data_IF_697573494796
#
_entry.id   IF_697573494796
#
_cell.length_a   1.000
_cell.length_b   1.000
_cell.length_c   1.000
_cell.angle_alpha   90.00
_cell.angle_beta   90.00
_cell.angle_gamma   90.00
#
_symmetry.space_group_name_H-M   'P 1'
#
loop_
_entity.id
_entity.type
_entity.pdbx_description
1 polymer ?
#
# COMPACT_ATOMS: atom_id res chain seq x y z
N UNK A 1 -54.61 -32.72 0.92
CA UNK A 1 -53.35 -32.89 1.80
C UNK A 1 -52.08 -32.27 0.51
N UNK A 2 -51.80 -30.76 1.26
CA UNK A 2 -50.51 -30.02 1.14
C UNK A 2 -49.21 -30.95 1.58
N UNK A 3 -48.62 -31.00 0.21
CA UNK A 3 -47.07 -31.72 -0.37
C UNK A 3 -46.35 -31.40 0.85
N UNK A 4 -45.72 -31.64 2.01
CA UNK A 4 -45.20 -31.53 2.67
C UNK A 4 -43.45 -31.20 2.57
N UNK A 5 -43.42 -31.89 1.65
CA UNK A 5 -41.72 -31.70 0.51
C UNK A 5 -41.83 -30.33 -0.20
N UNK A 6 -43.01 -29.77 -0.84
CA UNK A 6 -42.79 -28.28 -1.55
C UNK A 6 -42.66 -27.63 -0.47
N UNK A 7 -42.94 -27.62 0.61
CA UNK A 7 -42.83 -26.59 2.17
C UNK A 7 -41.79 -26.45 2.40
N UNK A 8 -40.62 -27.98 2.55
CA UNK A 8 -39.34 -27.68 2.72
C UNK A 8 -38.24 -27.28 1.86
N UNK A 9 -38.61 -27.41 0.77
CA UNK A 9 -37.70 -26.58 -0.60
C UNK A 9 -38.04 -25.62 -0.68
N UNK A 10 -39.09 -24.62 -0.33
CA UNK A 10 -39.07 -23.07 -0.59
C UNK A 10 -38.93 -22.63 0.89
N UNK A 11 -38.75 -23.62 1.97
CA UNK A 11 -38.28 -22.94 3.12
C UNK A 11 -36.89 -23.10 3.14
N UNK A 12 -36.01 -23.85 2.55
CA UNK A 12 -34.40 -23.43 2.46
C UNK A 12 -34.20 -22.54 1.29
N UNK A 13 -34.90 -22.11 0.20
CA UNK A 13 -34.47 -20.84 -0.87
C UNK A 13 -34.52 -19.78 0.21
N UNK A 14 -35.55 -19.25 0.93
CA UNK A 14 -35.40 -18.44 2.26
C UNK A 14 -34.46 -18.05 2.97
N UNK A 15 -33.73 -18.95 3.76
CA UNK A 15 -33.17 -19.01 4.33
C UNK A 15 -31.16 -18.72 3.59
N UNK A 16 -31.36 -19.49 2.33
CA UNK A 16 -29.99 -19.05 1.81
C UNK A 16 -29.97 -17.51 1.24
N UNK A 17 -31.28 -16.74 0.90
CA UNK A 17 -30.99 -15.59 0.15
C UNK A 17 -31.26 -14.18 1.94
N UNK A 18 -31.22 -14.99 3.18
CA UNK A 18 -30.72 -14.12 4.44
C UNK A 18 -29.54 -14.35 4.70
N UNK A 19 -28.48 -14.68 4.19
CA UNK A 19 -27.02 -14.84 4.32
C UNK A 19 -26.10 -13.49 3.92
N UNK A 20 -26.70 -12.90 2.51
CA UNK A 20 -26.04 -11.80 2.21
C UNK A 20 -26.64 -10.28 2.35
N UNK A 21 -26.89 -10.28 3.55
CA UNK A 21 -27.45 -9.12 3.53
C UNK A 21 -26.32 -7.85 4.19
N UNK A 22 -25.51 -9.25 5.00
CA UNK A 22 -24.58 -8.02 6.13
C UNK A 22 -22.95 -7.53 5.16
N UNK A 23 -23.05 -7.98 3.48
CA UNK A 23 -21.93 -7.22 3.13
C UNK A 23 -22.33 -5.51 2.46
N UNK A 24 -23.25 -5.32 2.18
CA UNK A 24 -23.70 -3.72 1.54
C UNK A 24 -23.30 -2.75 2.22
N UNK A 25 -23.21 -2.78 3.83
CA UNK A 25 -22.38 -1.70 4.49
C UNK A 25 -21.00 -1.51 4.26
N UNK A 26 -20.32 -2.93 3.96
CA UNK A 26 -18.65 -2.86 4.41
C UNK A 26 -18.10 -2.50 2.67
N UNK A 27 -19.03 -3.22 1.82
CA UNK A 27 -18.41 -2.92 0.39
C UNK A 27 -19.24 -1.26 -0.31
N UNK A 28 -19.84 -0.78 1.00
CA UNK A 28 -20.15 0.87 0.16
C UNK A 28 -19.11 1.34 0.82
N UNK A 29 -18.58 1.09 2.35
CA UNK A 29 -17.48 1.74 2.90
C UNK A 29 -15.73 1.63 2.28
N UNK A 30 -15.46 0.71 1.53
CA UNK A 30 -14.76 0.49 0.86
C UNK A 30 -14.32 1.41 -0.64
N UNK A 31 -15.78 1.47 -0.92
CA UNK A 31 -15.91 1.74 -2.15
C UNK A 31 -15.81 3.44 -1.97
N UNK A 32 -16.23 4.08 -1.01
CA UNK A 32 -15.78 5.47 -0.34
C UNK A 32 -14.58 5.89 0.00
N UNK A 33 -13.70 5.14 0.85
CA UNK A 33 -12.39 4.89 0.79
C UNK A 33 -12.10 4.97 0.00
N UNK A 34 -11.87 4.15 -1.14
CA UNK A 34 -11.42 4.21 -2.53
C UNK A 34 -11.31 5.47 -2.94
N UNK A 35 -12.78 5.86 -3.42
CA UNK A 35 -12.65 7.81 -3.77
C UNK A 35 -12.15 8.29 -3.62
N UNK A 36 -11.88 8.52 -1.87
CA UNK A 36 -10.87 9.30 -1.25
C UNK A 36 -9.91 9.05 -1.37
N UNK A 37 -8.89 7.91 -1.54
CA UNK A 37 -7.75 7.65 -1.98
C UNK A 37 -7.52 8.29 -3.45
N UNK A 38 -7.96 8.28 -4.38
CA UNK A 38 -8.32 9.33 -5.68
C UNK A 38 -8.75 10.20 -5.58
N UNK A 39 -9.37 10.78 -4.56
CA UNK A 39 -9.31 12.45 -4.42
C UNK A 39 -7.79 13.20 -4.13
N UNK A 40 -7.36 12.26 -3.29
CA UNK A 40 -5.95 13.00 -2.36
C UNK A 40 -4.78 12.40 -3.52
N UNK A 41 -5.12 11.51 -4.86
CA UNK A 41 -3.72 11.37 -5.36
C UNK A 41 -2.72 10.59 -4.50
N UNK A 42 -3.07 9.60 -3.84
CA UNK A 42 -2.43 9.28 -2.72
C UNK A 42 -1.51 7.88 -3.84
N UNK A 43 -1.84 7.30 -4.27
CA UNK A 43 -1.38 6.50 -5.32
C UNK A 43 0.03 7.41 -6.26
N UNK A 44 0.03 8.09 -7.26
CA UNK A 44 0.87 9.07 -7.27
C UNK A 44 1.75 9.77 -6.27
N UNK A 45 1.46 9.52 -5.09
CA UNK A 45 2.52 10.37 -4.21
C UNK A 45 3.24 9.67 -3.91
N UNK A 46 2.69 8.04 -3.81
CA UNK A 46 3.27 6.80 -3.46
C UNK A 46 4.18 6.67 -3.87
N UNK A 47 4.20 6.58 -5.23
CA UNK A 47 4.74 5.95 -6.70
C UNK A 47 6.13 6.94 -6.73
N UNK A 48 5.65 8.33 -6.36
CA UNK A 48 6.93 9.18 -6.53
C UNK A 48 7.52 9.19 -5.88
N UNK A 49 7.72 9.01 -4.28
CA UNK A 49 8.25 8.37 -2.91
C UNK A 49 8.93 7.50 -3.26
N UNK A 50 8.15 6.73 -3.68
CA UNK A 50 9.16 4.78 -3.29
C UNK A 50 10.06 4.94 -4.80
N UNK A 51 10.01 5.73 -6.18
CA UNK A 51 10.66 6.38 -7.21
C UNK A 51 11.67 7.27 -6.52
N UNK A 52 11.93 8.28 -5.74
CA UNK A 52 12.78 8.38 -5.29
C UNK A 52 13.59 8.08 -4.02
N UNK A 53 13.48 7.23 -3.12
CA UNK A 53 13.69 6.72 -2.17
C UNK A 53 14.55 5.42 -3.21
N UNK A 54 14.33 4.86 -4.09
CA UNK A 54 15.08 4.17 -4.91
C UNK A 54 16.02 4.47 -5.46
N UNK A 55 15.95 5.84 -6.14
CA UNK A 55 17.22 6.70 -6.60
C UNK A 55 18.22 7.15 -5.51
N UNK A 56 17.65 7.15 -4.24
CA UNK A 56 18.43 7.30 -3.03
C UNK A 56 19.82 6.41 -3.22
N UNK A 57 18.98 4.77 -3.13
CA UNK A 57 19.28 3.71 -2.44
C UNK A 57 20.31 3.43 -3.55
N UNK A 58 20.04 3.30 -5.43
CA UNK A 58 20.75 3.79 -6.18
C UNK A 58 22.40 4.42 -5.58
N UNK A 59 22.21 5.61 -5.77
CA UNK A 59 23.29 6.77 -5.37
C UNK A 59 24.05 6.01 -4.24
N UNK A 60 23.14 5.49 -2.96
CA UNK A 60 24.28 5.17 -1.86
C UNK A 60 25.31 3.88 -2.25
N UNK A 61 24.43 3.41 -2.94
CA UNK A 61 25.25 2.01 -3.53
C UNK A 61 26.17 1.89 -4.16
N UNK A 62 26.14 2.88 -5.05
CA UNK A 62 27.43 3.38 -6.43
C UNK A 62 28.35 4.51 -5.14
N UNK A 63 27.96 4.85 -4.21
CA UNK A 63 29.11 5.44 -3.51
C UNK A 63 29.42 4.50 -2.56
N UNK A 64 29.43 3.66 -2.23
CA UNK A 64 29.38 2.65 -1.28
C UNK A 64 30.99 1.77 -2.36
N UNK A 65 30.34 1.09 -3.62
CA UNK A 65 30.72 0.45 -4.13
C UNK A 65 32.29 0.70 -5.47
N UNK A 66 31.78 2.48 -5.31
CA UNK A 66 33.01 3.67 -5.59
C UNK A 66 34.01 3.80 -4.24
N UNK A 67 33.30 4.27 -3.24
CA UNK A 67 34.24 4.61 -2.49
C UNK A 67 35.36 3.12 -1.65
N UNK A 68 35.11 1.98 -1.76
CA UNK A 68 35.48 0.65 -1.51
C UNK A 68 36.72 0.49 -1.97
N UNK A 69 36.45 0.21 -3.76
CA UNK A 69 36.97 -0.55 -4.78
C UNK A 69 36.70 -0.11 -6.00
N UNK A 70 36.60 1.34 -6.33
CA UNK A 70 37.19 2.32 -7.09
C UNK A 70 36.42 1.97 -8.73
N UNK A 71 35.63 1.05 -7.88
CA UNK A 71 34.36 1.21 -9.32
C UNK A 71 33.07 1.68 -9.42
N UNK A 72 32.98 2.32 -10.51
CA UNK A 72 31.46 2.74 -10.85
C UNK A 72 30.18 1.79 -11.06
N UNK A 73 29.24 1.58 -10.63
CA UNK A 73 28.42 0.58 -10.83
C UNK A 73 27.80 0.80 -12.19
N UNK A 74 27.71 -0.27 -12.92
CA UNK A 74 27.31 -0.38 -14.63
C UNK A 74 25.39 0.22 -14.26
N UNK A 75 24.58 0.72 -15.43
CA UNK A 75 23.52 0.98 -15.48
C UNK A 75 22.71 0.00 -15.34
N UNK A 76 23.37 -1.14 -15.97
CA UNK A 76 22.35 -2.58 -15.57
C UNK A 76 22.28 -2.87 -14.57
N UNK A 77 22.86 -2.64 -13.37
CA UNK A 77 22.90 -3.09 -12.08
C UNK A 77 22.12 -1.99 -11.93
N UNK A 78 22.10 -0.94 -11.56
CA UNK A 78 21.27 0.03 -11.47
C UNK A 78 19.91 0.33 -11.68
N UNK A 79 19.57 -0.39 -13.00
CA UNK A 79 18.08 -0.93 -13.79
C UNK A 79 17.44 -1.86 -12.73
N UNK A 80 18.32 -2.65 -12.67
CA UNK A 80 17.84 -4.03 -12.09
C UNK A 80 17.30 -4.03 -10.58
N UNK A 81 17.98 -2.61 -9.87
CA UNK A 81 17.75 -2.42 -8.94
C UNK A 81 16.97 -1.69 -8.68
N UNK A 82 16.24 -0.77 -9.85
CA UNK A 82 15.17 -0.01 -9.74
C UNK A 82 14.29 -0.68 -10.15
N UNK A 83 14.21 -1.62 -10.73
CA UNK A 83 12.83 -2.31 -11.00
C UNK A 83 12.37 -3.53 -10.19
N UNK A 84 13.36 -3.97 -9.36
CA UNK A 84 13.18 -4.37 -7.69
C UNK A 84 12.21 -3.58 -7.25
N UNK A 85 12.38 -2.19 -6.96
CA UNK A 85 11.54 -1.65 -6.08
C UNK A 85 10.06 -1.07 -6.85
N UNK A 86 10.32 -0.94 -8.11
CA UNK A 86 9.81 -0.77 -8.80
C UNK A 86 8.16 -1.84 -8.79
N UNK A 87 8.58 -3.14 -8.73
CA UNK A 87 7.77 -4.00 -8.64
C UNK A 87 7.10 -4.32 -7.13
N UNK A 88 8.10 -4.27 -6.64
CA UNK A 88 7.66 -4.62 -4.50
C UNK A 88 7.13 -3.27 -3.66
N UNK A 89 7.32 -2.17 -4.65
CA UNK A 89 6.34 -0.86 -4.45
C UNK A 89 5.38 -0.32 -5.37
N UNK A 90 5.12 -1.06 -6.18
CA UNK A 90 3.94 -0.64 -6.93
C UNK A 90 2.29 -0.16 -5.96
N UNK A 91 1.86 0.75 -6.15
CA UNK A 91 0.85 1.21 -5.35
C UNK A 91 -0.64 0.13 -5.24
N UNK A 92 -0.42 -0.06 -6.95
CA UNK A 92 -1.79 -1.58 -6.59
C UNK A 92 -1.49 -2.71 -5.94
N UNK A 93 -0.66 -3.29 -4.95
CA UNK A 93 -0.22 -4.02 -4.28
C UNK A 93 -0.81 -3.50 -2.92
N UNK A 94 -1.07 -2.28 -2.26
CA UNK A 94 -1.28 -1.95 -1.40
C UNK A 94 -2.42 -1.35 -1.39
N UNK A 95 -3.01 -0.57 -2.11
CA UNK A 95 -4.17 0.09 -2.42
C UNK A 95 -5.38 -0.06 -1.65
N UNK A 96 -5.78 -1.73 -1.85
CA UNK A 96 -7.35 -2.54 -1.44
C UNK A 96 -7.22 -2.89 -0.09
N UNK A 97 -5.45 -2.77 0.43
CA UNK A 97 -5.60 -3.03 2.41
C UNK A 97 -5.44 -1.69 2.58
N UNK A 98 -5.31 -0.48 1.99
CA UNK A 98 -4.79 0.72 2.46
C UNK A 98 -6.76 1.62 2.70
N UNK A 99 -7.36 0.92 1.18
CA UNK A 99 -8.65 1.26 1.60
C UNK A 99 -9.57 0.59 2.67
N UNK A 100 -8.82 -0.46 2.75
CA UNK A 100 -9.73 -1.16 3.96
C UNK A 100 -9.00 -0.27 5.51
N UNK A 101 -7.85 -0.16 5.29
CA UNK A 101 -7.59 0.56 6.74
C UNK A 101 -8.54 1.47 6.77
N UNK A 102 -8.67 2.52 5.88
CA UNK A 102 -9.74 4.06 5.60
C UNK A 102 -10.79 3.47 6.35
N UNK A 103 -11.37 2.47 5.46
CA UNK A 103 -12.84 2.20 5.50
C UNK A 103 -13.25 1.42 7.72
N UNK A 104 -11.93 0.43 7.81
CA UNK A 104 -12.17 0.32 8.94
C UNK A 104 -12.11 1.45 10.10
N UNK A 105 -11.54 2.35 9.80
CA UNK A 105 -11.28 3.28 11.05
C UNK A 105 -12.15 4.73 10.89
N UNK A 106 -12.86 4.96 9.80
CA UNK A 106 -13.41 6.14 9.00
C UNK A 106 -15.24 5.28 8.97
N UNK A 107 -16.06 6.12 9.10
CA UNK A 107 -17.65 6.32 9.72
C UNK A 107 -17.55 6.82 7.74
N UNK A 108 -18.69 6.64 7.00
CA UNK A 108 -18.78 7.24 6.10
C UNK A 108 -19.37 8.54 5.97
N UNK A 109 -19.49 9.39 7.28
CA UNK A 109 -19.41 10.82 7.02
C UNK A 109 -18.31 11.36 7.10
N UNK A 110 -17.31 10.84 7.74
CA UNK A 110 -15.86 10.89 8.43
C UNK A 110 -15.12 11.06 6.39
N UNK A 111 -15.59 10.16 5.86
CA UNK A 111 -14.66 10.11 4.65
C UNK A 111 -15.77 11.19 3.94
N UNK A 112 -16.81 11.05 3.59
CA UNK A 112 -17.33 12.17 2.79
C UNK A 112 -16.56 13.62 3.20
N UNK A 113 -16.29 14.03 4.51
CA UNK A 113 -15.80 15.00 5.00
C UNK A 113 -14.77 15.37 4.36
N UNK A 114 -13.80 14.36 4.47
CA UNK A 114 -12.18 14.58 3.82
C UNK A 114 -12.28 14.60 2.70
N UNK A 115 -13.23 14.02 1.45
CA UNK A 115 -13.42 13.69 0.20
C UNK A 115 -13.64 15.46 -0.13
N UNK A 116 -15.09 15.82 0.48
CA UNK A 116 -15.35 16.90 0.11
C UNK A 116 -14.41 18.08 0.60
N UNK A 117 -13.40 17.98 1.75
CA UNK A 117 -12.02 18.99 1.99
C UNK A 117 -11.22 19.12 0.95
N UNK A 118 -10.57 17.75 0.29
CA UNK A 118 -9.93 17.35 -0.93
C UNK A 118 -10.47 18.27 -2.24
N UNK A 119 -12.06 18.13 -2.23
CA UNK A 119 -12.23 18.85 -3.33
C UNK A 119 -12.57 20.64 -3.21
N UNK A 120 -12.35 20.86 -2.09
CA UNK A 120 -12.34 22.30 -1.66
C UNK A 120 -13.69 22.65 -1.69
N UNK A 121 -14.32 22.03 -1.23
CA UNK A 121 -15.84 21.72 -1.01
C UNK A 121 -16.21 22.43 0.37
N UNK A 122 -16.72 23.66 0.88
CA UNK A 122 -17.15 23.51 2.18
C UNK A 122 -18.25 22.89 3.25
N UNK A 123 -18.19 23.25 4.27
CA UNK A 123 -18.87 22.17 5.25
C UNK A 123 -19.78 23.30 6.13
N UNK A 124 -21.42 23.00 6.90
CA UNK A 124 -21.55 23.65 7.51
C UNK A 124 -20.78 23.60 8.91
N UNK A 125 -20.95 25.00 9.63
CA UNK A 125 -20.35 24.82 11.25
C UNK A 125 -20.81 23.81 12.10
N UNK A 126 -21.34 22.79 11.83
CA UNK A 126 -22.31 21.95 12.59
C UNK A 126 -21.30 20.85 12.30
N UNK A 127 -20.57 20.45 11.08
CA UNK A 127 -19.71 19.66 11.31
C UNK A 127 -18.38 19.45 11.78
N UNK A 128 -18.41 20.66 12.45
CA UNK A 128 -16.75 21.20 12.81
C UNK A 128 -16.27 20.55 14.00
N UNK A 129 -17.17 19.60 14.87
CA UNK A 129 -16.73 18.67 15.61
C UNK A 129 -16.51 17.36 15.26
N UNK A 130 -17.63 16.92 14.23
CA UNK A 130 -17.23 15.47 13.19
C UNK A 130 -15.74 15.70 12.87
N UNK A 131 -15.47 16.82 11.70
CA UNK A 131 -14.11 16.90 11.14
C UNK A 131 -13.18 16.80 12.29
N UNK A 132 -12.61 17.13 13.71
CA UNK A 132 -12.31 17.32 14.56
C UNK A 132 -11.97 16.38 14.94
N UNK A 133 -12.64 15.14 15.04
CA UNK A 133 -12.99 13.61 15.33
C UNK A 133 -12.32 12.98 14.30
N UNK A 134 -12.97 13.53 13.44
CA UNK A 134 -12.07 12.87 11.55
C UNK A 134 -9.91 13.02 11.91
N UNK A 135 -9.90 13.77 12.58
CA UNK A 135 -8.54 14.29 12.49
C UNK A 135 -7.36 13.33 13.84
N UNK A 136 -8.25 12.77 14.79
CA UNK A 136 -7.90 12.02 15.15
C UNK A 136 -7.32 10.85 15.26
N UNK A 137 -8.08 10.43 14.36
CA UNK A 137 -7.83 9.00 13.92
C UNK A 137 -6.93 9.04 12.96
N UNK A 138 -5.83 10.13 12.29
CA UNK A 138 -4.63 10.13 11.27
C UNK A 138 -3.39 9.24 12.12
N UNK A 139 -2.86 9.28 12.93
CA UNK A 139 -1.85 8.89 13.52
C UNK A 139 -2.45 7.07 13.51
N UNK A 140 -3.25 6.62 13.93
CA UNK A 140 -3.56 5.25 13.63
C UNK A 140 -3.76 4.70 12.73
N UNK A 141 -4.57 5.44 11.30
CA UNK A 141 -4.91 5.04 10.21
C UNK A 141 -3.15 4.93 9.35
N UNK A 142 -2.05 5.87 9.98
CA UNK A 142 -1.19 5.73 9.57
C UNK A 142 0.05 5.29 9.76
N UNK A 143 -0.09 4.64 11.14
CA UNK A 143 0.98 3.57 11.98
C UNK A 143 0.45 2.28 11.49
N UNK A 144 -1.55 2.17 11.06
CA UNK A 144 -1.78 0.41 10.41
C UNK A 144 -1.48 0.72 8.90
N UNK A 145 -1.09 1.44 8.57
CA UNK A 145 -0.65 2.26 6.84
C UNK A 145 0.57 1.46 6.74
N UNK A 146 1.33 1.94 7.74
CA UNK A 146 2.78 1.76 7.82
C UNK A 146 3.50 0.33 7.65
N UNK A 147 2.93 -0.12 8.90
CA UNK A 147 2.94 -1.62 9.25
C UNK A 147 1.95 -2.59 8.27
N UNK A 148 1.06 -2.57 7.70
CA UNK A 148 0.72 -2.70 6.93
C UNK A 148 1.63 -3.08 5.23
N UNK A 149 2.06 -1.88 5.14
CA UNK A 149 3.09 -1.92 3.39
C UNK A 149 4.34 -2.56 4.38
N UNK A 150 4.65 -2.19 5.34
CA UNK A 150 5.79 -3.31 5.94
C UNK A 150 5.69 -4.68 5.98
N UNK A 151 4.89 -5.08 6.22
CA UNK A 151 4.20 -6.72 6.18
C UNK A 151 3.65 -7.25 4.90
N UNK A 152 3.51 -6.32 3.89
CA UNK A 152 3.10 -6.91 2.66
C UNK A 152 4.37 -6.44 1.31
N UNK A 153 5.40 -5.82 1.55
CA UNK A 153 6.23 -5.46 0.91
C UNK A 153 7.19 -7.07 1.28
N UNK A 154 7.86 -7.38 -0.25
CA UNK A 154 9.44 -8.54 -0.16
C UNK A 154 10.51 -8.06 -0.04
N UNK A 155 10.01 -6.46 0.28
CA UNK A 155 11.87 -5.61 -0.12
C UNK A 155 12.71 -5.97 -1.09
N UNK A 156 13.68 -5.75 -1.24
CA UNK A 156 14.87 -5.96 -2.21
C UNK A 156 16.31 -5.68 -1.94
N UNK A 157 16.48 -5.55 -0.56
CA UNK A 157 17.76 -5.61 -0.28
C UNK A 157 18.86 -6.70 -0.55
N UNK A 158 18.45 -8.20 -0.34
CA UNK A 158 18.95 -9.07 -0.92
C UNK A 158 18.93 -9.49 -2.29
N UNK A 159 18.51 -9.02 -3.04
CA UNK A 159 18.79 -8.92 -4.30
C UNK A 159 19.56 -8.07 -4.91
N UNK A 160 19.23 -6.95 -4.50
CA UNK A 160 20.51 -5.99 -4.42
C UNK A 160 21.97 -6.46 -4.48
N UNK A 161 21.97 -6.78 -2.95
CA UNK A 161 23.41 -7.30 -2.25
C UNK A 161 23.81 -8.30 -3.08
N UNK A 162 22.82 -9.54 -3.63
CA UNK A 162 23.68 -10.24 -4.95
C UNK A 162 23.68 -9.62 -6.55
N UNK A 163 22.87 -8.61 -6.90
CA UNK A 163 23.42 -8.11 -7.95
C UNK A 163 24.59 -7.66 -7.76
N UNK A 164 25.03 -6.95 -6.79
CA UNK A 164 26.38 -5.83 -6.88
C UNK A 164 27.76 -6.92 -6.31
N UNK A 165 27.46 -7.66 -5.82
CA UNK A 165 28.48 -9.02 -5.50
C UNK A 165 28.52 -9.85 -6.90
N UNK A 166 27.82 -10.35 -7.76
CA UNK A 166 27.87 -10.82 -8.70
C UNK A 166 28.84 -10.18 -9.89
N UNK A 167 28.65 -8.70 -9.96
CA UNK A 167 28.65 -7.57 -10.17
C UNK A 167 30.75 -7.92 -10.11
N UNK A 168 30.61 -7.25 -8.51
CA UNK A 168 32.52 -7.26 -8.65
C UNK A 168 32.62 -8.17 -8.58
N UNK A 169 32.53 -9.65 -8.20
CA UNK A 169 33.01 -10.67 -8.45
C UNK A 169 33.61 -10.93 -10.25
N UNK A 170 32.72 -10.69 -11.14
CA UNK A 170 32.98 -9.95 -12.66
C UNK A 170 34.22 -9.39 -12.57
N UNK A 171 34.64 -8.48 -11.88
CA UNK A 171 35.24 -7.45 -11.93
C UNK A 171 36.75 -8.30 -11.56
N UNK A 172 36.64 -9.29 -10.79
CA UNK A 172 37.74 -9.99 -10.12
C UNK A 172 38.47 -9.32 -8.72
N UNK A 173 36.85 -8.55 -8.00
CA UNK A 173 36.88 -7.83 -7.00
C UNK A 173 36.75 -8.90 -6.00
N UNK A 174 36.69 -9.18 -4.65
CA UNK A 174 36.31 -10.11 -3.78
C UNK A 174 35.68 -9.22 -2.86
N UNK A 175 34.37 -9.30 -2.77
CA UNK A 175 33.51 -8.30 -2.15
C UNK A 175 32.87 -9.00 -0.81
N UNK A 176 33.65 -10.15 -0.26
CA UNK A 176 32.82 -10.76 0.53
C UNK A 176 33.12 -9.91 2.37
N UNK A 177 34.19 -8.62 1.98
CA UNK A 177 33.92 -7.45 3.35
C UNK A 177 33.23 -6.02 3.47
N UNK A 178 32.70 -6.31 2.27
CA UNK A 178 32.02 -4.98 1.71
C UNK A 178 30.88 -4.73 2.11
N UNK A 179 30.11 -5.46 1.35
CA UNK A 179 27.99 -5.63 1.50
C UNK A 179 27.79 -7.07 2.04
N UNK A 180 27.44 -6.97 3.59
CA UNK A 180 27.27 -7.71 4.52
C UNK A 180 25.42 -7.66 4.63
N UNK A 181 24.93 -8.17 4.84
CA UNK A 181 23.29 -8.33 5.03
C UNK A 181 23.97 -8.65 6.97
N UNK A 182 24.00 -7.80 8.13
CA UNK A 182 23.48 -7.96 9.19
C UNK A 182 21.92 -7.94 9.73
#
# INVERSE_FOLDING_TARGET
>A
MVNERVVKTKILILIASFCFASSIGSADAIRDANRLLRVTDLGSRFESMALDQTRMIIRTYASIVNMNVSITLPQSVKNSIAECYAEAYAWKQFEPGIAKIFADNLTPNEIGLLIDLYNNLGHPPSEIENFKNTLTKAEQIESSSIEYIFNNSKGCLERDVELINNYLASQNVDSSEYIRLE
#
